data_IF_463016198838
#
_entry.id   IF_463016198838
#
_cell.length_a   1.000
_cell.length_b   1.000
_cell.length_c   1.000
_cell.angle_alpha   90.00
_cell.angle_beta   90.00
_cell.angle_gamma   90.00
#
_symmetry.space_group_name_H-M   'P 1'
#
loop_
_entity.id
_entity.type
_entity.pdbx_description
1 polymer ?
#
# COMPACT_ATOMS: atom_id res chain seq x y z
N UNK A 1 -9.19 -9.35 7.96
CA UNK A 1 -10.39 -9.90 7.04
C UNK A 1 -11.10 -9.03 6.19
N UNK A 2 -12.00 -8.03 6.74
CA UNK A 2 -12.53 -6.51 6.19
C UNK A 2 -11.64 -6.09 5.15
N UNK A 3 -10.11 -5.31 6.26
CA UNK A 3 -9.67 -4.76 4.76
C UNK A 3 -9.05 -5.13 3.48
N UNK A 4 -8.37 -6.86 4.05
CA UNK A 4 -8.37 -7.34 2.10
C UNK A 4 -9.65 -7.58 1.37
N UNK A 5 -10.77 -7.53 1.69
CA UNK A 5 -11.97 -6.98 1.17
C UNK A 5 -12.20 -5.54 0.59
N UNK A 6 -12.09 -4.93 1.58
CA UNK A 6 -12.09 -3.45 0.65
C UNK A 6 -10.76 -3.50 -0.74
N UNK A 7 -9.61 -3.43 0.18
CA UNK A 7 -8.40 -3.58 -1.24
C UNK A 7 -8.93 -4.37 -2.48
N UNK A 8 -9.63 -5.51 -2.56
CA UNK A 8 -10.18 -6.18 -3.56
C UNK A 8 -11.18 -5.89 -4.38
N UNK A 9 -12.11 -4.93 -3.60
CA UNK A 9 -12.96 -3.51 -4.66
C UNK A 9 -12.65 -2.77 -4.94
N UNK A 10 -12.31 -2.79 -6.56
CA UNK A 10 -11.86 -2.07 -7.45
C UNK A 10 -12.74 -1.21 -7.81
N UNK A 11 -12.15 0.03 -7.72
CA UNK A 11 -13.03 0.82 -8.47
C UNK A 11 -13.43 0.75 -9.77
N UNK A 12 -14.51 0.85 -10.47
CA UNK A 12 -14.36 0.84 -12.20
C UNK A 12 -13.87 1.60 -12.89
N UNK A 13 -13.36 1.11 -13.42
CA UNK A 13 -12.55 2.06 -14.84
C UNK A 13 -10.98 2.89 -14.49
N UNK A 14 -10.42 1.81 -13.37
CA UNK A 14 -9.14 2.14 -13.44
C UNK A 14 -8.36 0.59 -13.69
N UNK A 15 -7.99 0.43 -14.92
CA UNK A 15 -6.48 -0.64 -14.39
C UNK A 15 -5.52 -0.44 -13.44
N UNK A 16 -5.26 -1.01 -12.32
CA UNK A 16 -4.39 -0.61 -11.45
C UNK A 16 -3.18 -1.96 -11.92
N UNK A 17 -1.75 -1.67 -12.38
CA UNK A 17 -0.61 -2.45 -12.52
C UNK A 17 -0.40 -3.23 -12.26
N UNK A 18 0.33 -4.55 -12.07
CA UNK A 18 0.43 -5.52 -11.48
C UNK A 18 0.98 -5.28 -10.27
N UNK A 19 2.24 -4.11 -10.66
CA UNK A 19 3.08 -3.95 -9.72
C UNK A 19 2.55 -3.42 -8.19
N UNK A 20 1.67 -2.30 -8.84
CA UNK A 20 0.77 -1.54 -7.51
C UNK A 20 -0.22 -2.43 -6.73
N UNK A 21 -0.88 -3.21 -7.68
CA UNK A 21 -1.36 -4.84 -6.96
C UNK A 21 -1.05 -5.66 -5.94
N UNK A 22 0.29 -6.03 -6.66
CA UNK A 22 1.21 -6.50 -5.83
C UNK A 22 1.51 -5.80 -4.26
N UNK A 23 1.95 -4.49 -4.15
CA UNK A 23 2.54 -3.72 -3.08
C UNK A 23 1.21 -3.63 -2.11
N UNK A 24 0.09 -3.33 -2.84
CA UNK A 24 -0.95 -3.16 -1.74
C UNK A 24 -1.48 -4.15 -1.25
N UNK A 25 -1.31 -5.36 -1.73
CA UNK A 25 -1.68 -6.84 -1.23
C UNK A 25 -0.57 -7.43 -0.47
N UNK A 26 0.19 -7.18 -0.72
CA UNK A 26 1.10 -7.15 0.48
C UNK A 26 1.23 -6.32 1.63
N UNK A 27 0.36 -5.33 1.73
CA UNK A 27 0.75 -4.11 2.63
C UNK A 27 -0.71 -4.54 3.48
N UNK A 28 -1.73 -5.27 2.60
CA UNK A 28 -2.36 -5.73 3.53
C UNK A 28 -2.68 -6.84 3.92
N UNK A 29 -2.34 -8.03 3.73
CA UNK A 29 -1.71 -9.52 3.84
C UNK A 29 -0.94 -9.38 5.27
N UNK A 30 -0.23 -8.21 4.82
CA UNK A 30 1.00 -8.18 6.07
C UNK A 30 0.49 -7.32 7.63
N UNK A 31 -1.45 -6.68 7.42
CA UNK A 31 -1.43 -6.27 8.45
C UNK A 31 -1.20 -5.18 8.93
N UNK A 32 -0.83 -3.98 7.27
CA UNK A 32 -0.17 -2.73 7.75
C UNK A 32 -1.05 -1.68 7.09
N UNK A 33 -2.34 -2.59 6.70
CA UNK A 33 -3.71 -1.54 6.83
C UNK A 33 -4.55 -1.76 8.01
N UNK A 34 -4.21 -2.30 9.08
CA UNK A 34 -5.53 -2.61 10.30
C UNK A 34 -5.27 -1.69 11.14
N UNK A 35 -4.65 -0.28 10.85
CA UNK A 35 -5.00 0.41 11.51
C UNK A 35 -5.44 1.60 10.95
N UNK A 36 -6.01 1.40 9.32
CA UNK A 36 -6.74 2.21 8.96
C UNK A 36 -8.32 1.51 8.96
N UNK A 37 -8.97 2.98 9.39
CA UNK A 37 -10.54 3.09 9.16
C UNK A 37 -10.54 2.27 7.47
N UNK A 38 -11.96 1.26 7.41
CA UNK A 38 -12.26 0.69 6.35
C UNK A 38 -12.96 1.73 4.90
N UNK A 39 -13.58 2.51 5.22
CA UNK A 39 -13.60 4.11 4.69
C UNK A 39 -12.46 4.33 3.65
N UNK A 40 -11.50 4.54 4.77
CA UNK A 40 -10.32 5.15 4.30
C UNK A 40 -9.30 4.11 3.07
N UNK A 41 -9.36 2.76 2.95
CA UNK A 41 -8.69 2.21 1.95
C UNK A 41 -8.17 2.75 0.84
N UNK A 42 -9.56 2.94 0.18
CA UNK A 42 -9.14 3.39 -0.97
C UNK A 42 -8.33 4.64 -0.88
N UNK A 43 -8.55 5.76 -0.21
CA UNK A 43 -7.94 7.01 -0.45
C UNK A 43 -6.04 6.47 0.33
N UNK A 44 -6.21 5.70 1.17
CA UNK A 44 -4.79 4.68 1.39
C UNK A 44 -4.24 4.57 0.06
N UNK A 45 -4.95 3.54 -0.39
CA UNK A 45 -4.18 3.01 -1.78
C UNK A 45 -3.61 4.08 -2.65
N UNK A 46 -4.79 5.12 -3.21
CA UNK A 46 -4.49 5.98 -4.07
C UNK A 46 -3.39 6.48 -3.63
N UNK A 47 -3.15 7.16 -2.21
CA UNK A 47 -1.98 8.16 -1.77
C UNK A 47 -1.22 7.13 -1.97
N UNK A 48 -0.93 5.68 -1.46
CA UNK A 48 0.46 5.20 -1.28
C UNK A 48 0.98 4.86 -2.59
N UNK A 49 0.04 4.98 -4.23
CA UNK A 49 1.02 4.97 -5.10
C UNK A 49 1.44 5.65 -5.55
N UNK A 50 0.63 6.97 -5.22
CA UNK A 50 1.30 8.29 -5.64
C UNK A 50 2.71 8.92 -4.62
N UNK A 51 2.96 8.38 -3.33
CA UNK A 51 3.54 8.08 -2.81
C UNK A 51 5.41 7.27 -3.08
N UNK A 52 4.96 5.99 -3.89
CA UNK A 52 5.72 4.62 -3.90
C UNK A 52 6.41 5.28 -5.28
N UNK A 53 5.28 6.02 -6.32
CA UNK A 53 6.02 6.71 -7.60
C UNK A 53 7.24 7.83 -7.63
N UNK A 54 6.69 8.52 -6.69
CA UNK A 54 7.33 9.72 -6.07
C UNK A 54 8.97 9.37 -5.71
N UNK A 55 8.97 8.52 -4.20
CA UNK A 55 9.63 8.67 -3.32
C UNK A 55 11.02 7.17 -3.71
N UNK A 56 10.01 6.18 -4.37
CA UNK A 56 10.31 4.75 -4.01
C UNK A 56 10.43 4.08 -5.75
N UNK A 57 10.51 4.85 -6.83
CA UNK A 57 9.99 4.27 -8.10
C UNK A 57 11.27 2.99 -8.39
N UNK A 58 12.16 2.81 -7.83
CA UNK A 58 13.04 1.68 -8.11
C UNK A 58 12.41 0.59 -7.39
N UNK A 59 11.40 0.62 -6.15
CA UNK A 59 11.06 -0.58 -5.77
C UNK A 59 9.63 -0.95 -6.93
N UNK A 60 8.89 -0.07 -7.41
CA UNK A 60 7.84 -0.38 -8.41
C UNK A 60 8.07 -1.28 -9.65
N UNK A 61 9.66 -0.39 -10.03
CA UNK A 61 10.28 -0.98 -10.88
C UNK A 61 11.11 -2.40 -10.76
N UNK A 62 11.55 -2.83 -9.67
CA UNK A 62 11.91 -4.17 -9.34
C UNK A 62 10.92 -5.06 -9.16
N UNK A 63 9.54 -4.75 -9.27
CA UNK A 63 8.49 -5.44 -8.61
C UNK A 63 8.42 -6.00 -10.27
N UNK A 64 7.95 -4.87 -10.75
CA UNK A 64 7.78 -5.36 -12.21
C UNK A 64 8.54 -6.01 -13.03
N UNK A 65 9.91 -5.93 -13.14
CA UNK A 65 10.91 -6.33 -13.66
C UNK A 65 11.06 -7.90 -12.83
N UNK A 66 11.21 -7.92 -11.90
CA UNK A 66 11.49 -9.65 -11.22
C UNK A 66 10.00 -10.43 -11.30
N UNK A 67 9.02 -9.93 -11.28
CA UNK A 67 7.40 -10.23 -10.89
C UNK A 67 7.26 -10.95 -9.51
N UNK A 68 8.32 -10.88 -8.63
CA UNK A 68 7.99 -11.09 -7.40
C UNK A 68 8.47 -10.13 -6.42
N UNK A 69 8.31 -10.53 -5.07
CA UNK A 69 9.07 -9.80 -4.24
C UNK A 69 10.16 -10.32 -3.65
N UNK A 70 11.32 -9.94 -3.75
CA UNK A 70 12.58 -10.70 -3.38
C UNK A 70 12.44 -9.60 -2.03
N UNK A 71 13.98 -10.41 -1.54
CA UNK A 71 13.98 -9.96 -0.06
C UNK A 71 14.75 -8.49 0.45
N UNK A 72 15.43 -8.41 -0.37
CA UNK A 72 16.09 -6.78 -0.41
C UNK A 72 15.07 -6.39 -0.95
N UNK A 73 13.87 -6.09 -2.11
CA UNK A 73 12.75 -5.29 -2.65
C UNK A 73 11.60 -5.36 -1.30
N UNK A 74 11.80 -6.39 -1.10
CA UNK A 74 10.84 -6.67 0.57
C UNK A 74 11.28 -5.37 1.59
N UNK A 75 12.44 -5.96 2.18
CA UNK A 75 12.99 -4.74 3.40
C UNK A 75 12.50 -3.51 2.46
N UNK A 76 13.28 -2.80 1.53
CA UNK A 76 13.05 -1.62 1.04
C UNK A 76 11.38 -1.68 1.33
N UNK A 77 10.68 -2.36 0.79
CA UNK A 77 8.76 -2.14 0.66
C UNK A 77 8.29 -1.63 1.72
N UNK A 78 8.65 -2.62 2.76
CA UNK A 78 8.15 -2.39 4.55
C UNK A 78 8.79 -1.25 4.75
N UNK A 79 10.02 -0.55 4.73
CA UNK A 79 10.22 0.65 5.39
C UNK A 79 9.93 1.54 4.31
N UNK A 80 9.30 2.19 2.88
CA UNK A 80 8.88 3.03 2.37
C UNK A 80 7.03 2.64 2.84
N UNK A 81 6.58 1.26 3.05
CA UNK A 81 5.28 1.57 3.95
C UNK A 81 5.02 1.93 5.44
N UNK A 82 6.02 1.61 6.18
CA UNK A 82 6.16 2.68 7.39
C UNK A 82 6.65 4.20 7.46
N UNK A 83 7.67 4.56 6.35
CA UNK A 83 7.54 5.65 6.33
C UNK A 83 6.56 6.74 5.79
N UNK A 84 5.73 5.89 4.69
CA UNK A 84 4.42 6.66 4.25
C UNK A 84 3.69 7.01 5.72
N UNK A 85 2.88 5.75 6.54
CA UNK A 85 2.24 5.91 7.30
C UNK A 85 2.95 7.25 8.54
N UNK A 86 3.57 7.24 8.82
CA UNK A 86 4.60 8.14 9.43
C UNK A 86 4.48 9.81 8.92
N UNK A 87 4.99 9.78 7.71
CA UNK A 87 5.05 11.47 7.60
C UNK A 87 4.03 12.03 6.88
N UNK A 88 3.22 11.20 5.82
CA UNK A 88 2.03 11.33 4.99
C UNK A 88 1.02 11.68 5.61
N UNK A 89 0.43 10.97 6.57
CA UNK A 89 -0.95 10.86 6.91
C UNK A 89 -1.67 10.41 8.63
N UNK A 90 -0.80 11.24 9.37
CA UNK A 90 -0.91 10.80 10.89
C UNK A 90 -2.47 11.13 11.50
N UNK A 91 -3.20 11.92 10.43
CA UNK A 91 -4.61 11.92 10.39
C UNK A 91 -5.62 10.97 10.07
N UNK A 92 -5.01 9.38 9.34
CA UNK A 92 -5.56 9.00 8.88
C UNK A 92 -5.88 7.66 10.15
N UNK A 93 -4.80 7.62 10.75
CA UNK A 93 -4.43 6.86 12.24
C UNK A 93 -5.24 7.06 13.55
N UNK A 94 -5.85 8.31 13.49
CA UNK A 94 -6.34 8.88 14.79
C UNK A 94 -7.54 8.48 15.44
N UNK A 95 -8.04 7.25 14.75
CA UNK A 95 -10.15 7.13 15.49
C UNK A 95 -9.58 5.44 15.60
N UNK A 96 -8.31 4.62 15.56
CA UNK A 96 -8.70 3.26 16.41
C UNK A 96 -8.14 3.44 17.90
N UNK A 97 -7.94 4.32 18.98
CA UNK A 97 -8.11 4.21 20.08
C UNK A 97 -9.57 4.39 20.51
N UNK A 98 -10.81 3.47 20.95
CA UNK A 98 -11.74 3.23 21.35
C UNK A 98 -11.82 1.84 22.02
#
# INVERSE_FOLDING_TARGET
GQRLTEVLKQPQFVPVSLERQVMILYAAVNGFLDDIAVDKVALFESKFYQFMDGNHPEIVKSIAKDREIRSETEKALIKAIKEFKEQSYPEMFQYVRG
#
